data_IF_665108554657
#
_entry.id   IF_665108554657
#
_cell.length_a   1.000
_cell.length_b   1.000
_cell.length_c   1.000
_cell.angle_alpha   90.00
_cell.angle_beta   90.00
_cell.angle_gamma   90.00
#
_symmetry.space_group_name_H-M   'P 1'
#
loop_
_entity.id
_entity.type
_entity.pdbx_description
1 polymer ?
#
# COMPACT_ATOMS: atom_id res chain seq x y z
N UNK A 1 -40.89 -71.28 -20.94
CA UNK A 1 -39.19 -70.94 -21.64
C UNK A 1 -39.60 -69.06 -21.99
N UNK A 2 -38.63 -68.28 -21.49
CA UNK A 2 -39.05 -66.57 -22.28
C UNK A 2 -37.87 -66.09 -21.63
N UNK A 3 -36.45 -65.96 -21.06
CA UNK A 3 -35.78 -65.30 -21.98
C UNK A 3 -36.07 -63.44 -21.90
N UNK A 4 -34.89 -62.89 -21.09
CA UNK A 4 -35.10 -61.49 -21.05
C UNK A 4 -34.76 -60.33 -22.03
N UNK A 5 -35.39 -59.38 -21.96
CA UNK A 5 -34.23 -58.11 -21.82
C UNK A 5 -33.86 -57.27 -20.86
N UNK A 6 -32.59 -57.04 -20.52
CA UNK A 6 -32.30 -56.00 -19.99
C UNK A 6 -32.41 -54.63 -20.03
N UNK A 7 -33.03 -53.73 -19.09
CA UNK A 7 -33.38 -52.17 -19.23
C UNK A 7 -31.68 -51.61 -19.19
N UNK A 8 -31.46 -51.16 -20.27
CA UNK A 8 -29.82 -50.54 -20.10
C UNK A 8 -30.14 -49.05 -20.05
N UNK A 9 -30.08 -48.21 -18.78
CA UNK A 9 -30.10 -46.87 -18.47
C UNK A 9 -29.44 -45.98 -19.16
N UNK A 10 -29.69 -45.77 -19.92
CA UNK A 10 -28.48 -44.41 -20.79
C UNK A 10 -28.82 -43.57 -19.89
N UNK A 11 -27.22 -43.15 -19.30
CA UNK A 11 -27.38 -42.20 -18.52
C UNK A 11 -26.24 -41.18 -19.59
N UNK A 12 -27.11 -39.71 -19.46
CA UNK A 12 -26.72 -39.24 -20.66
C UNK A 12 -25.98 -38.53 -19.92
N UNK A 13 -24.51 -38.60 -19.97
CA UNK A 13 -23.77 -37.01 -19.23
C UNK A 13 -23.99 -35.76 -19.65
N UNK A 14 -24.29 -34.86 -19.40
CA UNK A 14 -24.21 -33.68 -19.93
C UNK A 14 -23.20 -32.83 -19.75
N UNK A 15 -22.14 -32.43 -20.86
CA UNK A 15 -20.86 -32.12 -20.60
C UNK A 15 -21.59 -30.61 -20.50
N UNK A 16 -21.61 -29.72 -19.24
CA UNK A 16 -21.66 -28.66 -19.14
C UNK A 16 -20.54 -27.78 -19.79
N UNK A 17 -20.40 -26.73 -20.36
CA UNK A 17 -19.06 -26.07 -20.97
C UNK A 17 -18.55 -24.86 -19.69
N UNK A 18 -17.88 -25.05 -19.30
CA UNK A 18 -17.26 -24.71 -18.50
C UNK A 18 -16.67 -23.04 -18.45
N UNK A 19 -17.65 -22.18 -19.15
CA UNK A 19 -16.92 -20.74 -19.49
C UNK A 19 -15.92 -20.65 -18.61
N UNK A 20 -14.92 -20.02 -18.85
CA UNK A 20 -13.66 -19.63 -18.28
C UNK A 20 -13.85 -18.47 -18.86
N UNK A 21 -14.61 -17.76 -17.57
CA UNK A 21 -14.48 -15.80 -17.42
C UNK A 21 -12.87 -15.66 -17.61
N UNK A 22 -12.32 -15.32 -18.56
CA UNK A 22 -10.92 -14.54 -18.42
C UNK A 22 -10.82 -13.28 -17.07
N UNK A 23 -10.02 -13.60 -16.43
CA UNK A 23 -10.46 -12.27 -14.88
C UNK A 23 -10.21 -10.92 -15.84
N UNK A 24 -10.39 -9.67 -15.40
CA UNK A 24 -10.09 -8.63 -15.60
C UNK A 24 -8.81 -8.36 -15.47
N UNK A 25 -7.79 -8.13 -16.41
CA UNK A 25 -6.40 -7.91 -16.60
C UNK A 25 -6.50 -6.38 -15.39
N UNK A 26 -6.36 -6.59 -14.47
CA UNK A 26 -6.19 -4.92 -13.47
C UNK A 26 -4.51 -5.08 -13.85
N UNK A 27 -4.17 -3.68 -14.97
CA UNK A 27 -3.03 -3.57 -14.79
C UNK A 27 -2.38 -2.96 -12.96
N UNK A 28 -1.19 -3.41 -12.81
CA UNK A 28 -0.60 -2.97 -11.43
C UNK A 28 -0.56 -1.45 -11.06
N UNK A 29 -1.49 -1.35 -10.35
CA UNK A 29 -1.56 0.13 -9.89
C UNK A 29 -0.02 0.17 -9.52
N UNK A 30 0.53 0.97 -10.30
CA UNK A 30 1.81 1.52 -10.09
C UNK A 30 1.48 2.75 -8.55
N UNK A 31 2.28 2.28 -7.44
CA UNK A 31 2.10 2.97 -6.27
C UNK A 31 3.11 4.09 -6.31
N UNK A 32 3.27 5.37 -6.22
CA UNK A 32 4.36 6.74 -6.34
C UNK A 32 5.06 6.35 -5.05
N UNK A 33 6.38 6.38 -5.20
CA UNK A 33 7.08 6.27 -4.16
C UNK A 33 7.98 7.62 -3.22
N UNK A 34 8.16 8.00 -2.58
CA UNK A 34 9.18 9.27 -2.44
C UNK A 34 9.63 8.91 -1.56
N UNK A 35 11.62 9.20 -1.77
CA UNK A 35 12.39 8.99 -0.71
C UNK A 35 12.26 9.60 0.49
N UNK A 36 12.73 9.51 1.80
CA UNK A 36 12.80 9.98 2.56
C UNK A 36 14.33 10.09 3.34
N UNK A 37 15.16 11.03 3.39
CA UNK A 37 16.11 11.19 3.31
C UNK A 37 17.20 11.88 4.75
N UNK A 38 17.41 11.02 5.79
CA UNK A 38 17.57 11.60 6.85
C UNK A 38 19.25 12.15 7.12
N UNK A 39 19.20 13.59 7.05
CA UNK A 39 20.17 14.64 6.91
C UNK A 39 20.32 14.89 8.35
N UNK A 40 19.87 14.74 9.49
CA UNK A 40 19.80 14.68 10.96
C UNK A 40 21.02 14.18 11.48
N UNK A 41 21.15 14.43 12.75
CA UNK A 41 21.86 13.90 13.95
C UNK A 41 21.35 13.06 14.69
N UNK A 42 19.80 12.87 13.98
CA UNK A 42 19.02 12.36 15.42
C UNK A 42 18.02 11.29 14.25
N UNK A 43 17.30 9.87 14.92
CA UNK A 43 16.30 9.46 14.31
C UNK A 43 15.34 9.82 14.25
N UNK A 44 14.83 9.29 13.19
CA UNK A 44 13.58 10.24 12.34
C UNK A 44 12.25 9.25 12.17
N UNK A 45 11.28 9.26 12.91
CA UNK A 45 9.71 8.13 12.73
C UNK A 45 9.62 8.66 11.66
N UNK A 46 9.01 7.81 10.55
CA UNK A 46 8.29 7.83 9.74
C UNK A 46 6.93 7.27 10.01
N UNK A 47 5.65 7.80 9.85
CA UNK A 47 4.34 7.66 10.18
C UNK A 47 3.08 7.81 8.89
N UNK A 48 2.98 6.75 8.51
CA UNK A 48 1.47 6.52 7.85
C UNK A 48 0.75 5.97 7.85
N UNK A 49 -0.31 6.11 8.43
CA UNK A 49 -1.97 5.90 9.05
C UNK A 49 -1.34 4.89 9.95
N UNK A 50 -1.63 3.53 9.92
CA UNK A 50 -0.97 2.82 11.08
C UNK A 50 0.55 2.30 10.96
N UNK A 51 1.13 2.19 10.35
CA UNK A 51 2.34 2.11 9.72
C UNK A 51 3.44 3.15 9.97
N UNK A 52 4.65 2.72 11.01
CA UNK A 52 5.37 3.14 11.68
C UNK A 52 6.86 2.56 11.32
N UNK A 53 7.88 3.44 10.67
CA UNK A 53 9.65 2.79 10.91
C UNK A 53 10.27 4.11 11.08
N UNK A 54 11.54 4.04 11.60
CA UNK A 54 12.48 4.88 11.92
C UNK A 54 13.45 4.64 10.59
N UNK A 55 14.11 5.86 10.21
CA UNK A 55 15.31 6.39 9.28
C UNK A 55 16.74 6.81 10.67
N UNK A 56 17.53 6.05 10.20
CA UNK A 56 18.53 6.44 11.45
C UNK A 56 19.65 7.59 10.53
N UNK A 57 20.11 8.63 11.21
CA UNK A 57 20.95 9.67 10.76
C UNK A 57 21.93 9.10 9.79
N UNK A 58 22.02 9.58 8.35
CA UNK A 58 22.64 9.43 7.12
C UNK A 58 21.83 8.34 6.02
N UNK A 59 20.71 7.74 6.89
CA UNK A 59 19.95 6.48 5.79
C UNK A 59 18.93 7.37 5.43
N UNK A 60 18.36 6.33 4.29
CA UNK A 60 17.31 6.72 3.45
C UNK A 60 16.47 5.72 3.18
N UNK A 61 15.06 6.07 3.08
CA UNK A 61 13.82 4.99 3.19
C UNK A 61 13.22 5.26 1.80
N UNK A 62 12.45 4.54 1.21
CA UNK A 62 11.32 4.46 0.23
C UNK A 62 10.21 4.67 1.28
N UNK A 63 9.00 5.26 0.80
CA UNK A 63 7.82 5.55 1.53
C UNK A 63 6.50 5.63 0.39
N UNK A 64 5.70 5.07 0.26
CA UNK A 64 4.33 5.06 -0.09
C UNK A 64 4.07 6.58 -0.79
N UNK A 65 3.76 7.43 -1.58
CA UNK A 65 2.94 8.62 -1.77
C UNK A 65 1.47 8.10 -2.07
N UNK A 66 1.28 8.43 -0.69
CA UNK A 66 -0.56 7.91 -0.73
C UNK A 66 -1.35 9.07 -1.35
N UNK A 67 -1.77 9.12 -1.64
CA UNK A 67 -3.25 9.71 -1.96
C UNK A 67 -4.22 10.31 -0.76
N UNK A 68 -3.87 9.06 0.31
CA UNK A 68 -5.31 8.83 0.98
C UNK A 68 -4.16 9.41 2.30
N UNK A 69 -3.38 8.63 2.55
CA UNK A 69 -3.11 9.42 3.68
C UNK A 69 -1.67 10.42 4.19
N UNK A 70 -1.55 10.62 4.93
CA UNK A 70 -0.41 11.65 5.27
C UNK A 70 0.88 11.21 5.51
N UNK A 71 1.60 11.45 5.31
CA UNK A 71 3.09 10.92 5.56
C UNK A 71 3.57 12.05 6.91
N UNK A 72 3.97 11.21 8.13
CA UNK A 72 4.65 12.26 9.05
C UNK A 72 5.69 11.97 9.46
N UNK A 73 6.86 12.87 9.37
CA UNK A 73 8.14 12.72 9.91
C UNK A 73 8.12 13.34 10.95
N UNK A 74 8.59 12.56 12.32
CA UNK A 74 9.36 13.07 13.16
C UNK A 74 10.33 13.05 14.25
N UNK A 75 10.30 13.54 15.46
CA UNK A 75 11.35 12.91 16.11
C UNK A 75 11.20 13.30 17.68
N UNK A 76 11.58 12.03 18.47
CA UNK A 76 11.73 12.41 19.46
C UNK A 76 12.44 12.95 20.42
N UNK A 77 13.86 13.22 19.84
CA UNK A 77 15.11 13.92 20.47
C UNK A 77 14.25 15.11 21.11
N UNK A 78 14.46 15.35 22.54
CA UNK A 78 14.20 16.75 23.27
C UNK A 78 14.78 18.08 22.33
N UNK A 79 15.99 17.85 21.98
CA UNK A 79 17.23 19.20 21.34
C UNK A 79 16.78 18.94 20.10
N UNK A 80 16.05 18.17 18.88
CA UNK A 80 15.98 18.47 17.55
C UNK A 80 15.45 19.96 17.84
N UNK A 81 16.07 20.37 16.15
CA UNK A 81 15.24 21.22 15.59
C UNK A 81 13.86 20.98 15.14
N UNK A 82 13.99 19.82 14.38
CA UNK A 82 12.39 19.46 14.00
C UNK A 82 11.73 18.68 15.10
N UNK A 83 10.55 19.08 15.41
CA UNK A 83 9.74 18.13 16.41
C UNK A 83 8.32 17.04 15.40
N UNK A 84 8.17 17.76 14.51
CA UNK A 84 7.76 16.89 13.01
C UNK A 84 7.26 17.76 11.89
N UNK A 85 7.24 17.14 10.94
CA UNK A 85 6.60 17.55 9.36
C UNK A 85 5.45 16.74 9.07
N UNK A 86 4.68 16.96 8.55
CA UNK A 86 3.49 16.29 7.60
C UNK A 86 3.09 16.60 6.66
N UNK A 87 3.58 15.31 5.44
CA UNK A 87 3.24 15.87 3.97
C UNK A 87 1.97 15.45 3.76
N UNK A 88 0.65 15.71 3.17
CA UNK A 88 -0.68 15.83 2.88
C UNK A 88 -0.90 15.51 1.48
N UNK A 89 -1.16 14.67 0.65
CA UNK A 89 -2.37 14.88 -0.90
C UNK A 89 -3.56 15.51 -0.65
N UNK A 90 -3.07 17.16 -0.97
CA UNK A 90 -4.23 17.69 -1.45
C UNK A 90 -4.63 18.31 -3.04
N UNK A 91 -5.64 18.26 -4.06
CA UNK A 91 -5.84 18.34 -5.27
C UNK A 91 -5.30 19.86 -4.87
N UNK A 92 -4.18 20.27 -5.84
CA UNK A 92 -3.67 21.45 -5.91
C UNK A 92 -2.29 21.71 -5.48
N UNK A 93 -1.71 21.04 -4.37
CA UNK A 93 -0.46 21.05 -3.50
C UNK A 93 0.12 19.66 -4.02
N UNK A 94 1.45 20.13 -5.17
CA UNK A 94 2.56 19.86 -5.22
C UNK A 94 3.49 19.89 -3.97
N UNK A 95 3.33 19.60 -2.71
CA UNK A 95 4.35 19.58 -1.97
C UNK A 95 5.07 21.42 -1.41
N UNK A 96 3.69 22.40 -0.93
CA UNK A 96 4.06 23.67 -1.20
C UNK A 96 4.11 24.25 0.98
N UNK A 97 3.54 22.96 1.58
CA UNK A 97 3.37 23.61 2.80
C UNK A 97 3.99 22.81 3.60
N UNK A 98 5.29 22.95 4.20
CA UNK A 98 6.07 22.40 4.97
C UNK A 98 5.64 22.86 6.16
N UNK A 99 4.60 22.62 7.02
CA UNK A 99 4.23 23.08 8.76
C UNK A 99 5.82 22.30 9.42
N UNK A 100 6.62 23.23 9.28
CA UNK A 100 7.83 22.68 10.24
C UNK A 100 7.69 23.73 11.72
N UNK A 101 7.28 22.65 12.54
CA UNK A 101 6.69 23.51 13.62
C UNK A 101 8.03 22.68 14.56
N UNK A 102 9.00 24.07 15.12
CA UNK A 102 10.53 24.00 15.86
C UNK A 102 9.89 24.40 17.37
N UNK A 103 9.96 23.28 18.58
CA UNK A 103 10.20 23.89 19.77
C UNK A 103 10.91 24.36 20.56
N UNK A 104 10.52 25.83 20.95
CA UNK A 104 11.58 26.91 22.18
C UNK A 104 11.05 25.66 23.12
#
# INVERSE_FOLDING_TARGET
MTVAPHFIACMALSLLPIAVQAAPNVAPVEHPLIEVVNKTKTPLDIIQGKWITVVLPGQSQQVEDSKTQPLTIATKTRDAAIRFVTLSYAKGCKAQTCLLISGE
#
